data_IF_174975264443
#
_entry.id   IF_174975264443
#
_cell.length_a   1.000
_cell.length_b   1.000
_cell.length_c   1.000
_cell.angle_alpha   90.00
_cell.angle_beta   90.00
_cell.angle_gamma   90.00
#
_symmetry.space_group_name_H-M   'P 1'
#
loop_
_entity.id
_entity.type
_entity.pdbx_description
1 polymer ?
#
# COMPACT_ATOMS: atom_id res chain seq x y z
N UNK A 1 -26.31 -21.77 11.42
CA UNK A 1 -25.20 -21.40 10.42
C UNK A 1 -25.85 -19.81 9.52
N UNK A 2 -26.45 -20.47 8.47
CA UNK A 2 -27.09 -19.55 7.90
C UNK A 2 -27.35 -17.87 8.04
N UNK A 3 -27.84 -17.87 9.78
CA UNK A 3 -28.09 -16.84 10.61
C UNK A 3 -27.02 -15.90 10.54
N UNK A 4 -25.75 -16.68 10.98
CA UNK A 4 -24.63 -16.34 11.73
C UNK A 4 -23.70 -15.80 10.19
N UNK A 5 -23.98 -16.47 9.57
CA UNK A 5 -22.97 -16.19 7.98
C UNK A 5 -23.60 -14.57 7.28
N UNK A 6 -25.08 -14.50 7.44
CA UNK A 6 -25.62 -13.16 7.21
C UNK A 6 -25.52 -11.94 8.14
N UNK A 7 -25.45 -12.15 9.24
CA UNK A 7 -24.68 -11.07 10.41
C UNK A 7 -23.21 -11.02 10.63
N UNK A 8 -22.42 -11.73 9.66
CA UNK A 8 -21.15 -11.04 9.84
C UNK A 8 -21.29 -10.87 8.03
N UNK A 9 -21.97 -10.75 7.24
CA UNK A 9 -22.11 -10.22 5.66
C UNK A 9 -22.92 -9.21 5.97
N UNK A 10 -23.89 -8.77 6.84
CA UNK A 10 -24.35 -7.66 7.09
C UNK A 10 -23.48 -6.07 7.48
N UNK A 11 -21.82 -6.52 8.53
CA UNK A 11 -21.32 -5.18 8.23
C UNK A 11 -20.41 -5.28 7.68
N UNK A 12 -20.96 -3.65 6.68
CA UNK A 12 -20.26 -3.23 5.41
C UNK A 12 -18.84 -3.00 5.43
N UNK A 13 -18.33 -2.76 6.66
CA UNK A 13 -16.99 -2.56 7.46
C UNK A 13 -15.93 -3.62 7.09
N UNK A 14 -16.86 -4.78 7.88
CA UNK A 14 -16.09 -6.00 7.84
C UNK A 14 -16.31 -6.32 6.40
N UNK A 15 -17.08 -7.03 5.89
CA UNK A 15 -17.32 -7.04 4.48
C UNK A 15 -16.27 -6.23 3.52
N UNK A 16 -16.30 -5.01 3.88
CA UNK A 16 -15.03 -4.50 2.37
C UNK A 16 -13.76 -4.21 3.15
N UNK A 17 -13.42 -4.57 4.23
CA UNK A 17 -12.06 -5.46 5.10
C UNK A 17 -11.72 -6.68 4.19
N UNK A 18 -12.16 -7.72 4.70
CA UNK A 18 -12.53 -8.86 3.72
C UNK A 18 -12.52 -8.83 2.23
N UNK A 19 -13.03 -8.19 1.71
CA UNK A 19 -13.27 -7.81 0.32
C UNK A 19 -11.92 -7.03 -0.51
N UNK A 20 -11.43 -6.23 0.25
CA UNK A 20 -10.43 -5.38 -0.03
C UNK A 20 -9.25 -6.13 -0.13
N UNK A 21 -8.39 -6.65 0.82
CA UNK A 21 -7.76 -7.64 0.98
C UNK A 21 -7.64 -8.88 0.24
N UNK A 22 -8.64 -9.95 0.15
CA UNK A 22 -8.86 -10.88 -0.86
C UNK A 22 -8.53 -10.58 -2.14
N UNK A 23 -8.79 -9.31 -2.57
CA UNK A 23 -8.86 -8.91 -3.79
C UNK A 23 -7.90 -8.17 -4.09
N UNK A 24 -7.05 -8.21 -3.20
CA UNK A 24 -5.70 -7.43 -3.51
C UNK A 24 -4.54 -8.89 -3.23
N UNK A 25 -4.65 -9.78 -3.25
CA UNK A 25 -3.88 -10.80 -2.65
C UNK A 25 -3.16 -11.29 -3.71
N UNK A 26 -1.68 -11.19 -4.23
CA UNK A 26 -0.62 -11.69 -5.07
C UNK A 26 -1.24 -12.98 -5.36
N UNK A 27 -1.01 -13.23 -6.94
CA UNK A 27 -1.14 -14.22 -7.27
C UNK A 27 -1.02 -15.25 -7.13
N UNK A 28 0.98 -14.82 -7.24
CA UNK A 28 2.45 -15.81 -6.37
C UNK A 28 3.31 -15.15 -5.87
N UNK A 29 3.04 -15.69 -4.29
CA UNK A 29 3.61 -15.26 -2.95
C UNK A 29 5.01 -14.82 -3.38
N UNK A 30 5.39 -15.43 -4.22
CA UNK A 30 7.04 -15.40 -4.66
C UNK A 30 7.59 -14.48 -5.25
N UNK A 31 6.78 -14.05 -5.86
CA UNK A 31 6.94 -12.61 -6.70
C UNK A 31 7.27 -11.44 -6.02
N UNK A 32 6.70 -11.64 -4.60
CA UNK A 32 6.98 -10.05 -3.57
C UNK A 32 8.11 -10.70 -2.97
N UNK A 33 9.38 -9.71 -2.82
CA UNK A 33 10.62 -10.07 -2.01
C UNK A 33 11.00 -9.34 -0.72
N UNK A 34 10.28 -9.37 0.42
CA UNK A 34 10.81 -8.53 1.94
C UNK A 34 12.06 -7.85 1.36
N UNK A 35 12.68 -6.61 1.94
CA UNK A 35 13.59 -6.38 2.33
C UNK A 35 14.15 -7.31 3.43
N UNK A 36 15.54 -7.91 3.26
CA UNK A 36 16.08 -8.46 4.85
C UNK A 36 16.05 -7.47 6.17
N UNK A 37 16.64 -6.42 5.79
CA UNK A 37 16.69 -5.15 6.34
C UNK A 37 15.53 -4.33 6.74
N UNK A 38 14.97 -4.03 7.86
CA UNK A 38 13.92 -3.06 8.27
C UNK A 38 14.53 -1.26 7.05
N UNK A 39 14.21 -0.88 6.88
CA UNK A 39 13.92 0.61 5.90
C UNK A 39 13.71 1.53 7.49
N UNK A 40 14.96 2.47 7.62
CA UNK A 40 14.14 3.50 8.48
C UNK A 40 13.61 4.79 7.78
N UNK A 41 13.32 5.44 8.65
CA UNK A 41 12.14 6.61 7.83
C UNK A 41 12.85 7.76 7.21
N UNK A 42 13.96 7.79 8.02
CA UNK A 42 14.54 8.99 7.59
C UNK A 42 15.33 8.49 6.35
N UNK A 43 15.92 7.56 6.21
CA UNK A 43 16.90 7.16 4.95
C UNK A 43 15.55 7.50 3.51
N UNK A 44 14.63 6.96 3.56
CA UNK A 44 13.23 6.63 2.52
C UNK A 44 12.91 8.10 2.15
N UNK A 45 13.18 8.80 3.48
CA UNK A 45 12.54 10.57 3.24
C UNK A 45 13.97 11.43 2.57
N UNK A 46 15.45 11.11 3.27
CA UNK A 46 16.58 11.48 2.35
C UNK A 46 16.62 11.09 0.86
N UNK A 47 16.35 9.48 0.71
CA UNK A 47 16.57 9.09 -0.36
C UNK A 47 15.26 9.90 -1.39
N UNK A 48 13.95 9.86 -1.19
CA UNK A 48 13.23 10.90 -2.03
C UNK A 48 13.43 12.10 -2.31
N UNK A 49 13.96 12.98 -1.59
CA UNK A 49 14.19 13.93 -1.18
C UNK A 49 15.25 14.75 -2.29
N UNK A 50 16.21 13.04 -2.15
CA UNK A 50 17.55 13.55 -3.12
C UNK A 50 16.93 13.48 -4.70
N UNK A 51 15.50 13.05 -4.85
CA UNK A 51 14.99 12.94 -6.43
C UNK A 51 14.73 11.19 -6.98
N UNK A 52 15.33 10.31 -6.04
CA UNK A 52 15.03 8.91 -6.25
C UNK A 52 13.40 8.76 -6.34
N UNK A 53 13.31 7.78 -7.23
CA UNK A 53 11.64 7.68 -7.20
C UNK A 53 11.41 5.91 -6.62
N UNK A 54 10.35 5.64 -6.33
CA UNK A 54 9.49 4.33 -6.16
C UNK A 54 8.85 4.19 -7.20
N UNK A 55 8.24 2.65 -7.52
CA UNK A 55 7.55 2.19 -8.42
C UNK A 55 7.01 0.78 -7.44
N UNK A 56 5.55 0.28 -7.82
CA UNK A 56 5.53 -0.98 -7.70
C UNK A 56 5.66 -1.89 -8.57
N UNK A 57 5.96 -3.11 -7.48
CA UNK A 57 6.81 -4.08 -7.55
C UNK A 57 5.95 -4.96 -8.72
N UNK A 58 6.19 -5.87 -9.44
CA UNK A 58 6.00 -6.75 -10.28
C UNK A 58 4.98 -7.32 -9.80
N UNK A 59 3.63 -7.37 -10.21
CA UNK A 59 2.43 -8.20 -9.91
C UNK A 59 2.10 -7.91 -8.50
N UNK A 60 2.25 -6.76 -7.78
CA UNK A 60 1.88 -5.83 -6.18
C UNK A 60 0.27 -5.72 -6.77
N UNK A 61 -0.47 -5.78 -6.00
CA UNK A 61 -2.06 -5.31 -6.21
C UNK A 61 -1.83 -4.19 -5.43
N UNK A 62 -2.58 -2.66 -5.82
CA UNK A 62 -3.11 -1.62 -4.72
C UNK A 62 -4.69 -1.87 -5.18
N UNK A 63 -5.24 -1.35 -4.00
CA UNK A 63 -6.37 -0.99 -3.92
C UNK A 63 -6.74 0.14 -2.62
N UNK A 64 -7.94 0.87 -2.41
CA UNK A 64 -8.08 1.98 -1.28
C UNK A 64 -9.62 1.62 -1.87
N UNK A 65 -10.09 1.91 -0.32
CA UNK A 65 -11.52 2.54 0.36
C UNK A 65 -11.42 3.88 1.24
N UNK A 66 -12.10 4.44 1.33
CA UNK A 66 -12.60 5.78 1.90
C UNK A 66 -13.28 4.99 2.96
N UNK A 67 -12.75 5.47 4.46
CA UNK A 67 -13.28 5.25 5.32
C UNK A 67 -14.24 6.72 5.64
N UNK A 68 -13.78 7.95 5.67
CA UNK A 68 -13.91 9.18 5.35
C UNK A 68 -13.15 10.16 4.35
N UNK A 69 -13.82 11.15 4.48
CA UNK A 69 -12.86 12.49 3.56
C UNK A 69 -11.38 12.15 3.86
N UNK A 70 -10.97 11.90 4.64
CA UNK A 70 -9.46 12.00 4.98
C UNK A 70 -8.87 10.28 5.33
N UNK A 71 -9.62 9.96 6.21
CA UNK A 71 -9.12 8.86 6.20
C UNK A 71 -9.35 7.32 5.33
N UNK A 72 -8.20 6.34 4.46
CA UNK A 72 -8.55 5.26 3.79
C UNK A 72 -7.95 4.26 4.55
N UNK A 73 -8.79 3.20 4.47
CA UNK A 73 -7.80 1.60 3.80
C UNK A 73 -6.86 1.59 2.72
N UNK A 74 -5.78 1.52 2.99
CA UNK A 74 -5.37 1.19 1.56
C UNK A 74 -5.01 -0.22 1.19
N UNK A 75 -5.20 -1.13 0.81
CA UNK A 75 -5.17 -2.72 0.71
C UNK A 75 -3.96 -3.08 -0.19
N UNK A 76 -3.01 -3.37 -0.02
CA UNK A 76 -1.98 -3.64 -0.66
C UNK A 76 -1.56 -5.60 -0.28
N UNK A 77 -1.55 -5.94 -1.86
CA UNK A 77 -0.87 -8.00 -1.44
C UNK A 77 -1.62 -8.47 -0.43
N UNK A 78 -2.84 -8.11 0.39
CA UNK A 78 -3.91 -8.75 1.08
C UNK A 78 -3.79 -8.77 2.71
N UNK A 79 -2.95 -7.16 2.28
CA UNK A 79 -2.77 -6.26 3.84
C UNK A 79 -4.21 -5.10 3.46
N UNK A 80 -4.43 -4.58 4.63
CA UNK A 80 -4.65 -3.38 4.82
C UNK A 80 -4.69 -2.36 6.01
N UNK A 81 -4.11 -1.54 5.54
CA UNK A 81 -3.52 0.16 6.22
C UNK A 81 -4.47 0.81 6.24
N UNK A 82 -4.55 1.60 7.38
CA UNK A 82 -4.60 2.93 7.67
C UNK A 82 -3.91 3.98 7.58
N UNK A 83 -4.18 5.23 6.59
CA UNK A 83 -3.60 5.91 6.08
C UNK A 83 -4.54 6.86 5.89
N UNK A 84 -4.15 8.32 5.37
CA UNK A 84 -4.99 9.39 4.20
C UNK A 84 -5.35 9.09 2.81
N UNK A 85 -6.60 9.78 2.97
CA UNK A 85 -7.23 8.91 1.86
C UNK A 85 -6.44 9.96 0.70
N UNK A 86 -5.75 11.05 0.63
CA UNK A 86 -5.13 11.68 -0.30
C UNK A 86 -3.68 10.28 -0.69
N UNK A 87 -3.05 10.00 0.15
CA UNK A 87 -1.93 9.11 0.17
C UNK A 87 -2.14 7.61 -0.40
N UNK A 88 -3.29 7.32 -0.14
CA UNK A 88 -3.87 5.76 -0.35
C UNK A 88 -4.33 6.24 -2.17
N UNK A 89 -4.89 7.12 -2.77
CA UNK A 89 -5.58 7.51 -3.85
C UNK A 89 -4.17 7.52 -5.00
N UNK A 90 -3.07 7.81 -4.39
CA UNK A 90 -2.06 8.05 -5.42
C UNK A 90 -0.80 7.56 -5.35
N UNK A 91 -1.15 5.87 -4.32
CA UNK A 91 -0.26 4.90 -4.37
C UNK A 91 -0.87 4.13 -5.03
N UNK A 92 -2.29 3.87 -4.54
CA UNK A 92 -3.60 2.77 -5.96
C UNK A 92 -3.55 3.64 -7.32
N UNK A 93 -2.85 4.65 -7.91
CA UNK A 93 -2.94 4.93 -8.83
C UNK A 93 -1.82 4.90 -9.67
N UNK A 94 -1.83 5.49 -10.48
CA UNK A 94 -0.54 5.54 -11.98
C UNK A 94 0.30 6.26 -11.77
N UNK A 95 0.37 7.74 -10.80
CA UNK A 95 1.12 8.74 -10.71
C UNK A 95 2.83 7.87 -10.37
N UNK A 96 4.17 8.92 -10.90
CA UNK A 96 5.11 8.58 -10.11
C UNK A 96 4.91 8.30 -8.36
N UNK A 97 5.69 7.07 -7.71
CA UNK A 97 6.03 7.69 -6.37
C UNK A 97 7.35 8.78 -6.51
N UNK A 98 7.17 10.04 -6.01
CA UNK A 98 8.02 10.80 -5.68
C UNK A 98 8.30 11.72 -4.53
N UNK A 99 8.73 12.63 -4.30
CA UNK A 99 9.10 13.44 -2.65
C UNK A 99 7.68 14.07 -2.81
N UNK A 100 7.01 14.33 -3.50
CA UNK A 100 5.20 14.69 -3.18
C UNK A 100 4.39 13.58 -2.24
N UNK A 101 4.78 12.78 -2.08
CA UNK A 101 3.91 11.81 -1.67
C UNK A 101 4.35 12.45 -0.18
N UNK A 102 5.39 12.70 0.17
CA UNK A 102 5.46 13.07 1.87
C UNK A 102 5.28 14.33 2.51
N UNK A 103 4.36 14.90 1.18
CA UNK A 103 3.06 16.17 1.69
C UNK A 103 2.22 15.30 2.37
N UNK A 104 1.71 14.23 2.26
CA UNK A 104 0.93 13.32 3.16
C UNK A 104 1.62 13.03 4.48
N UNK A 105 0.26 13.04 5.18
CA UNK A 105 0.89 12.91 6.73
C UNK A 105 1.17 11.15 6.57
N UNK A 106 1.94 10.79 7.49
CA UNK A 106 2.04 9.52 7.50
C UNK A 106 2.65 8.67 6.23
N UNK A 107 3.04 9.42 5.55
CA UNK A 107 3.93 8.44 4.35
C UNK A 107 4.78 7.82 4.47
N UNK A 108 6.00 8.26 5.23
CA UNK A 108 7.05 8.13 5.72
C UNK A 108 6.98 6.16 6.15
N UNK A 109 6.09 6.12 6.64
CA UNK A 109 5.60 4.88 8.05
C UNK A 109 4.89 4.12 6.88
N UNK A 110 3.92 4.39 6.17
CA UNK A 110 3.36 4.03 5.22
C UNK A 110 4.23 3.27 3.94
N UNK A 111 4.67 3.65 3.58
CA UNK A 111 6.12 3.48 2.47
C UNK A 111 7.10 2.74 2.72
N UNK A 112 7.65 3.08 3.78
CA UNK A 112 8.75 2.08 4.46
C UNK A 112 8.24 0.54 4.48
N UNK A 113 6.62 0.36 5.35
CA UNK A 113 6.14 -0.70 5.58
C UNK A 113 6.01 -1.04 3.89
N UNK A 114 5.52 -0.60 2.78
CA UNK A 114 5.25 -1.16 1.85
C UNK A 114 6.59 -1.76 0.65
N UNK A 115 7.73 -1.04 1.10
CA UNK A 115 9.13 -1.03 0.93
C UNK A 115 9.47 -2.64 1.47
N UNK A 116 9.59 -2.68 3.02
CA UNK A 116 9.63 -3.73 3.64
C UNK A 116 8.70 -4.60 3.19
N UNK A 117 7.84 -4.57 2.65
CA UNK A 117 6.93 -6.27 2.26
C UNK A 117 7.21 -6.56 1.15
N UNK A 118 7.94 -5.72 0.46
CA UNK A 118 8.28 -6.22 -1.33
C UNK A 118 7.30 -5.49 -2.19
N UNK A 119 6.55 -4.77 -2.20
CA UNK A 119 5.41 -4.14 -2.32
C UNK A 119 5.62 -2.95 -3.33
N UNK A 120 6.36 -2.02 -3.12
CA UNK A 120 7.63 -1.04 -3.89
C UNK A 120 8.73 -1.52 -3.57
N UNK A 121 9.49 -0.88 -4.62
CA UNK A 121 10.91 -1.17 -5.30
C UNK A 121 11.53 0.55 -5.67
N UNK A 122 12.16 0.77 -5.37
CA UNK A 122 13.30 1.83 -6.09
C UNK A 122 13.32 1.76 -7.31
N UNK A 123 12.93 2.98 -8.61
CA UNK A 123 12.85 2.51 -9.32
C UNK A 123 14.74 2.48 -10.06
N UNK A 124 14.96 1.46 -10.78
CA UNK A 124 16.43 1.40 -11.32
C UNK A 124 16.12 2.67 -12.84
N UNK A 125 17.19 3.56 -12.77
CA UNK A 125 17.07 4.03 -13.62
C UNK A 125 17.95 3.68 -15.36
N UNK A 126 18.32 2.46 -14.83
CA UNK A 126 19.55 1.27 -15.77
C UNK A 126 17.88 0.13 -16.58
N UNK A 127 17.36 -0.30 -16.05
CA UNK A 127 16.21 -0.68 -16.30
C UNK A 127 15.36 -0.96 -17.89
N UNK A 128 15.49 0.23 -18.31
CA UNK A 128 15.27 0.74 -19.73
C UNK A 128 15.43 -0.10 -21.18
#
# INVERSE_FOLDING_TARGET
>A
MRALILETLDDPTQLAQWFGRVMTQPKYVDQLVPNETPTEETELVAALQAGETLERSLGSRFAWRALDDQRATLFVDGDGLDCPTGLARELAGTATLDAHLLEHAEAPRVLVHLLDAGSLDWTDPDEE
#
